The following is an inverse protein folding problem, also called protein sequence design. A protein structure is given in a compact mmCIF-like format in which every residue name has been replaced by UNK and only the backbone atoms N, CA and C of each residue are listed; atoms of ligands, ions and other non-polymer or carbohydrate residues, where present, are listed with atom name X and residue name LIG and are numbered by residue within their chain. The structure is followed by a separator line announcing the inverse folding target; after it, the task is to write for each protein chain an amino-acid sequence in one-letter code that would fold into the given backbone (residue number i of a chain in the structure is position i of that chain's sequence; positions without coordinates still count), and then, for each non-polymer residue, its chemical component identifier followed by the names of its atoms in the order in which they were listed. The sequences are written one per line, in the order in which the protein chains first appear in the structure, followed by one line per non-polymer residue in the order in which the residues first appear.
data_IF_094743768616
#
_entry.id   IF_094743768616
#
_cell.length_a   1.000
_cell.length_b   1.000
_cell.length_c   1.000
_cell.angle_alpha   90.00
_cell.angle_beta   90.00
_cell.angle_gamma   90.00
#
_symmetry.space_group_name_H-M   'P 1'
#
loop_
_entity.id
_entity.type
_entity.pdbx_description
1 polymer ?
#
# COMPACT_ATOMS: atom_id res chain seq x y z
N UNK A 1 -15.37 23.38 7.15
CA UNK A 1 -14.51 24.52 7.18
C UNK A 1 -13.97 24.50 8.52
N UNK A 2 -14.64 24.37 9.78
CA UNK A 2 -14.09 24.19 10.96
C UNK A 2 -13.58 22.94 11.35
N UNK A 3 -14.21 22.19 10.66
CA UNK A 3 -13.25 20.84 10.71
C UNK A 3 -11.70 20.75 10.64
N UNK A 4 -10.88 20.90 9.56
CA UNK A 4 -9.92 21.02 9.33
C UNK A 4 -8.88 22.54 9.66
N UNK A 5 -9.99 23.37 10.64
CA UNK A 5 -8.68 24.37 11.41
C UNK A 5 -9.04 24.22 12.73
N UNK A 6 -9.91 23.18 13.31
CA UNK A 6 -10.02 22.74 15.07
C UNK A 6 -9.63 21.15 15.15
N UNK A 7 -10.13 20.36 14.22
CA UNK A 7 -9.81 18.89 14.52
C UNK A 7 -8.51 18.04 13.77
N UNK A 8 -8.18 18.73 12.71
CA UNK A 8 -7.55 18.08 11.86
C UNK A 8 -5.96 17.61 12.30
N UNK A 9 -5.88 16.10 12.65
CA UNK A 9 -4.39 16.07 13.55
C UNK A 9 -3.08 16.21 12.02
N UNK A 10 -2.38 16.85 12.11
CA UNK A 10 -1.05 16.41 11.34
C UNK A 10 -0.73 15.10 10.45
N UNK A 11 -0.90 15.15 9.36
CA UNK A 11 -0.78 13.78 8.47
C UNK A 11 0.69 13.67 7.70
N UNK A 12 1.75 12.52 8.63
CA UNK A 12 2.82 12.59 7.36
C UNK A 12 2.72 11.55 5.94
N UNK A 13 3.46 11.35 5.48
CA UNK A 13 3.26 11.01 4.40
C UNK A 13 4.83 10.30 4.16
N UNK A 14 4.80 8.70 4.43
CA UNK A 14 5.87 7.82 4.20
C UNK A 14 5.49 7.33 2.83
N UNK A 15 6.47 7.63 1.70
CA UNK A 15 6.84 7.43 0.38
C UNK A 15 7.58 6.25 0.20
N UNK A 16 7.89 4.77 -0.47
CA UNK A 16 8.21 4.06 -0.53
C UNK A 16 8.48 3.99 -2.33
N UNK A 17 9.49 3.56 -3.18
CA UNK A 17 9.57 3.29 -4.33
C UNK A 17 10.57 2.15 -4.32
N UNK A 18 9.84 0.73 -5.07
CA UNK A 18 10.76 0.18 -5.87
C UNK A 18 10.09 -1.14 -7.24
N UNK A 19 11.20 -1.90 -7.59
CA UNK A 19 10.32 -2.54 -9.13
C UNK A 19 10.41 -3.97 -8.42
N UNK A 20 9.61 -5.18 -9.02
CA UNK A 20 9.06 -6.20 -8.89
C UNK A 20 9.99 -6.51 -10.31
N UNK A 21 10.16 -7.48 -10.43
CA UNK A 21 11.00 -8.74 -10.94
C UNK A 21 10.64 -9.67 -10.89
N UNK A 22 9.87 -10.49 -12.12
CA UNK A 22 9.35 -11.30 -12.30
C UNK A 22 10.94 -12.54 -12.67
N UNK A 23 10.61 -13.84 -12.53
CA UNK A 23 11.64 -15.16 -12.99
C UNK A 23 10.69 -15.41 -13.92
N UNK A 24 11.63 -14.88 -15.39
CA UNK A 24 10.95 -15.11 -16.48
C UNK A 24 11.46 -16.74 -16.31
N UNK A 25 10.29 -17.96 -16.28
CA UNK A 25 10.74 -19.24 -16.43
C UNK A 25 11.20 -19.23 -18.30
N UNK A 26 12.36 -19.84 -18.14
CA UNK A 26 13.15 -20.35 -19.54
C UNK A 26 11.88 -21.02 -20.58
N UNK A 27 11.25 -19.85 -20.49
CA UNK A 27 10.42 -20.68 -21.86
C UNK A 27 11.52 -20.60 -23.15
N UNK A 28 11.45 -21.69 -24.25
CA UNK A 28 12.15 -21.77 -25.30
C UNK A 28 11.52 -20.63 -26.11
N UNK A 29 12.19 -19.76 -26.12
CA UNK A 29 11.83 -18.40 -26.94
C UNK A 29 12.82 -18.45 -28.03
N UNK A 30 12.45 -18.57 -28.88
CA UNK A 30 14.28 -18.74 -29.84
C UNK A 30 13.74 -17.36 -30.71
N UNK A 31 13.47 -16.07 -30.08
CA UNK A 31 13.47 -14.84 -30.34
C UNK A 31 13.92 -13.77 -29.36
N UNK A 32 14.68 -13.07 -29.44
CA UNK A 32 15.34 -12.13 -28.12
C UNK A 32 14.48 -10.86 -28.53
N UNK A 33 13.72 -10.37 -29.36
CA UNK A 33 12.38 -9.52 -29.14
C UNK A 33 11.68 -9.75 -28.70
N UNK A 34 10.70 -11.45 -28.89
CA UNK A 34 9.55 -11.60 -28.16
C UNK A 34 9.87 -12.20 -26.34
N UNK A 35 11.53 -12.75 -26.52
CA UNK A 35 11.61 -12.44 -25.17
C UNK A 35 11.18 -10.99 -23.67
N UNK A 36 11.73 -10.25 -24.57
CA UNK A 36 12.20 -8.91 -24.11
C UNK A 36 10.77 -8.47 -23.97
N UNK A 37 9.75 -8.50 -24.65
CA UNK A 37 8.79 -8.09 -24.72
C UNK A 37 7.68 -9.18 -23.38
N UNK A 38 7.60 -10.13 -22.96
CA UNK A 38 7.22 -11.13 -22.70
C UNK A 38 7.99 -10.63 -21.52
N UNK A 39 9.02 -10.12 -20.92
CA UNK A 39 9.36 -9.98 -19.61
C UNK A 39 8.82 -8.32 -19.22
N UNK A 40 8.55 -7.53 -19.71
CA UNK A 40 7.96 -6.68 -19.84
C UNK A 40 6.52 -6.46 -19.16
N UNK A 41 5.99 -7.20 -20.00
CA UNK A 41 4.69 -7.15 -19.51
C UNK A 41 4.75 -8.45 -18.57
N UNK A 42 5.24 -9.10 -18.50
CA UNK A 42 5.59 -10.15 -16.92
C UNK A 42 5.76 -9.16 -15.70
N UNK A 43 6.81 -8.84 -15.73
CA UNK A 43 6.64 -7.39 -14.51
C UNK A 43 5.58 -6.41 -14.15
N UNK A 44 4.85 -5.98 -15.26
CA UNK A 44 4.24 -5.19 -15.12
C UNK A 44 2.68 -6.05 -14.42
N UNK A 45 2.47 -6.77 -14.98
CA UNK A 45 1.71 -7.60 -14.06
C UNK A 45 1.92 -8.27 -12.55
N UNK A 46 3.24 -8.75 -12.19
CA UNK A 46 3.32 -8.60 -11.03
C UNK A 46 3.85 -7.53 -10.21
N UNK A 47 3.94 -6.08 -10.99
CA UNK A 47 3.83 -5.01 -10.35
C UNK A 47 2.34 -4.76 -10.05
N UNK A 48 1.26 -4.86 -10.83
CA UNK A 48 0.19 -5.20 -10.57
C UNK A 48 -0.44 -5.65 -9.48
N UNK A 49 0.07 -7.35 -9.10
CA UNK A 49 -0.49 -8.03 -8.59
C UNK A 49 -0.31 -7.85 -7.00
N UNK A 50 1.53 -7.53 -6.99
CA UNK A 50 1.89 -6.79 -5.60
C UNK A 50 1.14 -4.96 -5.19
N UNK A 51 1.01 -4.18 -5.89
CA UNK A 51 0.26 -3.17 -5.67
C UNK A 51 -1.44 -3.67 -4.81
N UNK A 52 -2.24 -4.95 -5.56
CA UNK A 52 -3.23 -5.13 -5.21
C UNK A 52 -2.97 -5.96 -3.86
N UNK A 53 -2.33 -6.52 -3.68
CA UNK A 53 -2.34 -7.54 -2.70
C UNK A 53 -1.95 -5.84 -1.15
N UNK A 54 -1.06 -4.88 -1.76
CA UNK A 54 -1.05 -4.14 -0.68
C UNK A 54 -2.51 -2.67 -0.36
N UNK A 55 -2.98 -3.14 -0.98
CA UNK A 55 -4.57 -2.58 -0.98
C UNK A 55 -5.50 -3.60 -0.47
N UNK A 56 -5.12 -4.78 -0.28
CA UNK A 56 -6.38 -5.73 0.17
C UNK A 56 -6.29 -5.84 1.58
N UNK A 57 -7.55 -6.25 2.13
CA UNK A 57 -8.28 -6.45 3.56
C UNK A 57 -7.50 -7.66 3.86
N UNK A 58 -6.43 -8.63 3.26
CA UNK A 58 -5.43 -9.53 3.61
C UNK A 58 -4.04 -9.00 3.98
N UNK A 59 -3.59 -7.71 3.43
CA UNK A 59 -2.10 -7.43 4.08
C UNK A 59 -2.19 -7.07 5.36
N UNK A 60 -3.35 -6.40 6.06
CA UNK A 60 -3.68 -6.30 7.47
C UNK A 60 -3.63 -7.39 8.35
N UNK A 61 -4.22 -8.46 7.55
CA UNK A 61 -4.02 -9.71 8.97
C UNK A 61 -2.55 -9.95 8.96
N UNK A 62 -1.95 -9.84 7.64
CA UNK A 62 -0.13 -10.05 8.06
C UNK A 62 0.04 -9.06 8.61
N UNK A 63 0.10 -7.90 8.23
CA UNK A 63 1.09 -6.81 8.93
C UNK A 63 0.33 -7.02 10.34
N UNK A 64 -1.06 -7.62 10.56
CA UNK A 64 -1.31 -7.49 12.36
C UNK A 64 -0.22 -8.28 13.55
N UNK A 65 0.48 -9.31 12.55
CA UNK A 65 1.73 -10.51 12.71
C UNK A 65 2.83 -9.77 13.27
N UNK A 66 2.95 -8.72 12.81
CA UNK A 66 4.01 -7.92 13.15
C UNK A 66 4.27 -6.41 13.87
N UNK A 67 3.32 -6.17 13.54
CA UNK A 67 3.00 -4.57 14.42
C UNK A 67 1.52 -4.47 15.10
N UNK A 68 1.33 -3.55 16.07
CA UNK A 68 0.10 -3.09 16.43
C UNK A 68 -0.50 -2.22 15.68
N UNK A 69 -0.83 -2.53 14.68
CA UNK A 69 -1.56 -1.84 13.94
C UNK A 69 -2.94 -0.54 14.35
N UNK A 70 -3.55 -1.48 15.04
CA UNK A 70 -4.67 -0.80 16.19
C UNK A 70 -4.27 0.60 16.80
N UNK A 71 -2.76 0.41 17.65
CA UNK A 71 -1.86 1.03 18.54
C UNK A 71 -1.75 2.44 17.40
N UNK A 72 -1.28 2.22 16.12
CA UNK A 72 -0.41 3.07 15.49
C UNK A 72 -1.67 3.99 14.55
N UNK A 73 -3.03 3.39 14.60
CA UNK A 73 -3.45 4.51 13.91
C UNK A 73 -4.52 4.86 14.70
N UNK A 74 -4.46 4.62 16.44
CA UNK A 74 -5.26 5.49 17.57
C UNK A 74 -3.99 6.62 17.74
N UNK A 75 -3.31 7.10 16.64
CA UNK A 75 -2.69 7.89 17.35
C UNK A 75 -3.43 9.49 17.50
N UNK A 76 -4.82 9.55 16.62
CA UNK A 76 -5.25 10.81 16.71
C UNK A 76 -6.67 10.78 17.36
N UNK A 77 -6.77 11.13 18.61
CA UNK A 77 -7.82 10.82 19.79
C UNK A 77 -8.77 11.69 19.35
N UNK A 78 -8.14 12.91 18.68
CA UNK A 78 -9.56 14.31 18.67
C UNK A 78 -10.00 13.89 16.97
N UNK A 79 -9.14 13.28 16.46
CA UNK A 79 -9.65 12.98 15.15
C UNK A 79 -11.01 12.39 14.56
N UNK A 80 -12.21 12.36 14.87
CA UNK A 80 -13.21 11.32 14.86
C UNK A 80 -13.20 10.32 13.09
N UNK A 81 -13.00 11.48 12.41
CA UNK A 81 -12.67 10.39 10.68
C UNK A 81 -11.77 9.47 10.48
N UNK A 82 -10.39 10.18 11.43
CA UNK A 82 -9.14 9.21 11.55
C UNK A 82 -8.38 8.56 12.48
N UNK A 83 -8.99 8.52 13.41
CA UNK A 83 -8.93 7.69 14.65
C UNK A 83 -9.82 6.37 14.60
N UNK A 84 -8.39 5.37 15.16
CA UNK A 84 -9.37 4.23 14.80
C UNK A 84 -9.45 3.68 16.56
N UNK A 85 -10.44 3.71 17.17
CA UNK A 85 -10.99 2.86 18.13
C UNK A 85 -10.52 1.42 18.69
N UNK A 86 -9.35 1.44 20.02
CA UNK A 86 -8.84 -0.02 20.11
C UNK A 86 -9.56 -0.86 20.26
N UNK A 87 -10.59 -0.80 20.21
CA UNK A 87 -11.78 -2.12 20.02
C UNK A 87 -12.51 -2.05 18.91
N UNK A 88 -12.09 -1.47 17.99
CA UNK A 88 -12.00 -1.88 16.25
C UNK A 88 -12.09 -3.12 15.77
N UNK A 89 -13.00 -3.48 14.93
CA UNK A 89 -13.39 -4.51 14.07
C UNK A 89 -11.85 -4.92 13.34
N UNK A 90 -11.70 -5.63 13.01
CA UNK A 90 -10.87 -6.15 11.72
C UNK A 90 -11.34 -5.23 10.16
N UNK A 91 -12.02 -5.60 10.20
CA UNK A 91 -13.11 -4.97 8.96
C UNK A 91 -12.61 -3.48 8.85
N UNK A 92 -12.95 -2.99 10.48
CA UNK A 92 -13.09 -1.66 10.13
C UNK A 92 -11.31 -1.29 10.13
N UNK A 93 -10.60 -1.97 10.89
CA UNK A 93 -8.77 -1.51 10.52
C UNK A 93 -8.91 -2.01 8.93
N UNK A 94 -9.38 -2.86 8.44
CA UNK A 94 -9.04 -2.88 7.05
C UNK A 94 -9.69 -2.02 6.45
N UNK A 95 -10.69 -1.40 6.08
CA UNK A 95 -10.96 0.05 5.91
C UNK A 95 -10.22 1.19 6.23
N UNK A 96 -9.63 1.00 7.19
CA UNK A 96 -8.84 2.19 7.53
C UNK A 96 -7.65 2.31 6.87
N UNK A 97 -7.11 0.98 6.75
CA UNK A 97 -5.58 0.84 5.94
C UNK A 97 -5.97 0.86 4.75
N UNK A 98 -7.13 0.74 4.15
CA UNK A 98 -7.35 0.96 2.66
C UNK A 98 -7.88 2.72 2.26
N UNK A 99 -8.10 3.49 3.56
CA UNK A 99 -8.25 5.06 3.53
C UNK A 99 -6.86 5.68 3.38
N UNK A 100 -5.65 5.05 4.21
CA UNK A 100 -4.40 5.44 5.01
C UNK A 100 -3.37 4.97 3.45
N UNK A 101 -3.43 3.76 2.80
CA UNK A 101 -2.57 3.78 2.27
C UNK A 101 -2.96 3.78 0.61
N UNK A 102 -2.21 4.32 -0.45
CA UNK A 102 -2.02 4.07 -1.59
C UNK A 102 -0.46 3.35 -2.50
N UNK A 103 -1.00 2.37 -3.12
CA UNK A 103 -0.28 1.96 -4.22
C UNK A 103 -0.35 1.91 -5.64
N UNK A 104 0.59 2.57 -6.10
CA UNK A 104 -0.07 3.29 -7.75
C UNK A 104 1.14 2.46 -8.64
N UNK A 105 1.19 1.90 -9.82
CA UNK A 105 2.26 1.32 -10.81
C UNK A 105 2.18 2.10 -12.17
N UNK A 106 3.45 2.62 -11.94
CA UNK A 106 3.89 3.21 -13.26
C UNK A 106 3.98 2.44 -14.61
N UNK A 107 2.77 1.94 -15.18
CA UNK A 107 3.03 1.29 -16.69
C UNK A 107 3.96 1.59 -17.23
N UNK A 108 4.78 2.46 -17.46
CA UNK A 108 6.05 2.73 -18.24
C UNK A 108 7.43 1.91 -17.34
N UNK A 109 7.75 2.47 -16.43
CA UNK A 109 8.40 2.01 -15.51
C UNK A 109 8.77 1.03 -14.80
N UNK A 110 7.15 0.71 -14.63
CA UNK A 110 7.30 -0.59 -13.73
C UNK A 110 7.71 -0.30 -11.87
N UNK A 111 7.76 0.46 -11.72
CA UNK A 111 7.57 1.33 -10.12
C UNK A 111 6.39 1.97 -9.44
N UNK A 112 6.26 0.39 -8.58
CA UNK A 112 5.76 0.90 -7.60
C UNK A 112 5.74 1.88 -6.71
N UNK A 113 4.33 2.95 -6.16
CA UNK A 113 4.52 3.82 -5.61
C UNK A 113 3.82 3.48 -4.41
N UNK A 114 4.53 3.28 -2.89
CA UNK A 114 3.59 2.84 -1.90
C UNK A 114 3.96 4.18 -0.99
N UNK A 115 2.30 4.72 -0.77
CA UNK A 115 2.63 5.53 0.33
C UNK A 115 1.55 5.63 1.21
N UNK A 116 2.46 5.73 2.26
CA UNK A 116 1.36 5.33 3.54
C UNK A 116 1.30 6.73 4.67
N UNK A 117 -0.10 7.38 5.08
CA UNK A 117 -0.35 7.85 5.68
C UNK A 117 -0.72 8.07 7.44
N UNK A 118 0.44 7.99 7.93
CA UNK A 118 0.44 8.27 9.29
C UNK A 118 0.22 9.11 10.29
N UNK A 119 -0.20 9.21 11.46
CA UNK A 119 -0.35 10.89 12.32
C UNK A 119 1.46 11.25 12.99
N UNK A 120 1.82 10.60 13.41
CA UNK A 120 2.94 10.62 13.68
C UNK A 120 4.19 10.72 12.75
N UNK A 121 5.06 11.25 12.90
CA UNK A 121 6.38 11.50 11.81
C UNK A 121 7.66 10.07 11.59
N UNK A 122 7.22 9.27 12.76
CA UNK A 122 8.47 8.33 13.49
C UNK A 122 8.07 6.88 13.28
#
# INVERSE_FOLDING_TARGET
MLYLTLIAAPQFVSESRFVVRGSLEKLAIDSIGQAAALSALNNSQEAHVVADYIRSPRIVTDLATEFDLKRIYAGAPLDIVWNLPSDASLDRLARKWQGMTTAEVDATTGIIAVRIHAFEPE
#
